data_IF_786299343819
#
_entry.id   IF_786299343819
#
_cell.length_a   1.000
_cell.length_b   1.000
_cell.length_c   1.000
_cell.angle_alpha   90.00
_cell.angle_beta   90.00
_cell.angle_gamma   90.00
#
_symmetry.space_group_name_H-M   'P 1'
#
loop_
_entity.id
_entity.type
_entity.pdbx_description
1 polymer ?
#
# COMPACT_ATOMS: atom_id res chain seq x y z
N UNK A 1 57.81 -7.05 21.81
CA UNK A 1 56.76 -7.15 22.84
C UNK A 1 56.11 -6.26 22.29
N UNK A 2 54.65 -6.70 23.05
CA UNK A 2 52.88 -6.07 22.61
C UNK A 2 52.77 -5.28 21.46
N UNK A 3 51.64 -6.53 21.20
CA UNK A 3 50.10 -6.14 20.44
C UNK A 3 49.21 -5.52 21.08
N UNK A 4 48.81 -4.29 20.43
CA UNK A 4 47.67 -3.80 20.44
C UNK A 4 46.85 -3.31 18.35
N UNK A 5 46.05 -4.05 18.86
CA UNK A 5 44.51 -3.85 17.64
C UNK A 5 43.77 -2.70 18.52
N UNK A 6 43.00 -1.67 17.72
CA UNK A 6 42.14 -0.84 17.85
C UNK A 6 41.68 -0.68 16.83
N UNK A 7 40.50 -1.52 16.56
CA UNK A 7 39.29 -1.51 15.77
C UNK A 7 38.51 0.04 15.67
N UNK A 8 38.42 0.81 14.59
CA UNK A 8 37.54 1.53 15.01
C UNK A 8 36.51 1.78 13.39
N UNK A 9 34.85 1.39 13.92
CA UNK A 9 34.34 1.48 12.58
C UNK A 9 33.85 2.11 12.09
N UNK A 10 33.25 1.95 10.85
CA UNK A 10 32.60 2.56 9.85
C UNK A 10 31.63 3.69 10.68
N UNK A 11 31.84 5.05 9.28
CA UNK A 11 30.47 5.30 9.04
C UNK A 11 30.96 5.49 7.31
N UNK A 12 30.60 5.07 6.42
CA UNK A 12 30.20 5.34 5.07
C UNK A 12 28.83 5.78 5.17
N UNK A 13 28.40 6.85 5.13
CA UNK A 13 27.19 7.16 4.93
C UNK A 13 27.09 7.05 3.17
N UNK A 14 26.17 5.90 2.85
CA UNK A 14 25.80 5.96 1.65
C UNK A 14 24.79 5.99 1.34
N UNK A 15 25.09 7.36 0.71
CA UNK A 15 24.48 8.00 -0.30
C UNK A 15 23.85 7.33 -1.55
N UNK A 16 23.11 6.64 -1.16
CA UNK A 16 22.14 5.70 -2.93
C UNK A 16 21.41 7.31 -2.62
N UNK A 17 21.71 7.57 -3.41
CA UNK A 17 21.08 8.37 -4.68
C UNK A 17 20.55 7.76 -5.29
N UNK A 18 19.05 6.79 -5.40
CA UNK A 18 18.89 6.63 -6.24
C UNK A 18 18.35 7.16 -7.51
N UNK A 19 19.04 7.28 -8.52
CA UNK A 19 18.65 8.23 -9.88
C UNK A 19 18.08 7.06 -10.35
N UNK A 20 16.90 6.18 -10.73
CA UNK A 20 16.28 5.77 -11.47
C UNK A 20 15.96 6.36 -12.98
N UNK A 21 16.89 6.08 -13.68
CA UNK A 21 17.63 6.36 -14.97
C UNK A 21 17.78 4.91 -15.39
N UNK A 22 17.05 3.92 -15.77
CA UNK A 22 17.35 2.55 -16.54
C UNK A 22 16.04 2.41 -17.21
N UNK A 23 15.94 2.73 -18.41
CA UNK A 23 15.06 2.15 -19.54
C UNK A 23 15.79 0.69 -19.64
N UNK A 24 15.27 0.09 -18.97
CA UNK A 24 14.79 -1.28 -19.37
C UNK A 24 13.45 -2.17 -19.26
N UNK A 25 13.05 -2.41 -20.66
CA UNK A 25 12.00 -2.91 -20.94
C UNK A 25 11.69 -4.27 -20.27
N UNK A 26 11.16 -3.92 -19.43
CA UNK A 26 10.00 -5.16 -18.67
C UNK A 26 8.73 -4.36 -18.98
N UNK A 27 7.17 -4.63 -19.76
CA UNK A 27 6.07 -4.67 -19.99
C UNK A 27 5.55 -5.35 -18.76
N UNK A 28 5.61 -5.09 -17.42
CA UNK A 28 5.03 -5.67 -16.34
C UNK A 28 3.50 -5.20 -17.00
N UNK A 29 2.78 -5.54 -17.86
CA UNK A 29 0.99 -6.05 -17.97
C UNK A 29 0.35 -6.03 -16.51
N UNK A 30 -0.12 -5.12 -16.39
CA UNK A 30 -0.98 -5.24 -14.75
C UNK A 30 -0.22 -5.10 -13.38
N UNK A 31 0.03 -3.57 -13.29
CA UNK A 31 0.18 -3.41 -11.64
C UNK A 31 -0.92 -3.53 -10.78
N UNK A 32 -1.40 -4.84 -10.56
CA UNK A 32 -2.38 -5.10 -9.80
C UNK A 32 -1.89 -4.75 -8.21
N UNK A 33 -2.76 -3.96 -7.69
CA UNK A 33 -2.88 -3.24 -5.84
C UNK A 33 -2.58 -4.45 -5.37
N UNK A 34 -1.33 -3.68 -4.45
CA UNK A 34 -0.73 -5.12 -3.42
C UNK A 34 -1.55 -5.05 -2.33
N UNK A 35 -1.72 -6.25 -1.39
CA UNK A 35 -2.36 -6.29 -0.19
C UNK A 35 -1.67 -4.89 0.90
N UNK A 36 -0.57 -4.31 0.74
CA UNK A 36 -0.56 -3.61 1.26
C UNK A 36 -0.40 -2.21 1.20
N UNK A 37 -0.96 -2.17 -0.04
CA UNK A 37 -1.49 -0.54 -0.90
C UNK A 37 -3.32 -0.84 -0.31
N UNK A 38 -3.95 -1.77 -0.37
CA UNK A 38 -5.06 -1.96 0.30
C UNK A 38 -5.59 -1.90 1.59
N UNK A 39 -4.22 -2.04 2.63
CA UNK A 39 -4.65 -1.89 3.74
C UNK A 39 -4.18 -0.34 4.45
N UNK A 40 -2.97 0.21 3.73
CA UNK A 40 -2.82 1.65 3.25
C UNK A 40 -3.94 2.53 3.23
N UNK A 41 -4.83 2.27 2.19
CA UNK A 41 -6.08 2.45 2.04
C UNK A 41 -7.35 2.86 2.70
N UNK A 42 -7.32 1.13 3.54
CA UNK A 42 -8.27 0.95 4.69
C UNK A 42 -8.17 1.63 5.73
N UNK A 43 -6.90 2.20 6.33
CA UNK A 43 -6.19 2.93 7.50
C UNK A 43 -6.41 3.87 7.11
N UNK A 44 -7.02 4.72 6.14
CA UNK A 44 -7.29 6.15 6.12
C UNK A 44 -8.74 6.32 6.06
N UNK A 45 -9.49 5.08 6.30
CA UNK A 45 -11.09 5.45 6.17
C UNK A 45 -11.14 4.62 7.86
N UNK A 46 -10.81 4.43 8.67
CA UNK A 46 -10.47 3.86 9.46
C UNK A 46 -11.00 4.57 10.98
N UNK A 47 -12.35 4.75 10.68
CA UNK A 47 -12.83 5.90 11.93
C UNK A 47 -13.08 4.92 13.09
N UNK A 48 -12.08 4.19 13.78
CA UNK A 48 -12.40 3.33 14.87
C UNK A 48 -12.99 2.14 14.66
N UNK A 49 -12.90 1.20 13.20
CA UNK A 49 -13.21 -0.06 13.03
C UNK A 49 -13.20 -1.13 13.92
N UNK A 50 -14.30 -1.91 14.84
CA UNK A 50 -13.33 -3.11 15.43
C UNK A 50 -12.85 -4.43 14.25
N UNK A 51 -12.03 -5.03 14.51
CA UNK A 51 -11.35 -6.06 14.04
C UNK A 51 -11.94 -6.83 12.82
N UNK A 52 -12.95 -7.18 13.40
CA UNK A 52 -13.86 -8.00 12.45
C UNK A 52 -14.37 -6.88 11.30
N UNK A 53 -14.63 -5.59 11.68
CA UNK A 53 -15.06 -4.76 10.33
C UNK A 53 -13.94 -4.66 9.55
N UNK A 54 -12.84 -4.47 10.19
CA UNK A 54 -11.57 -4.16 9.54
C UNK A 54 -11.25 -5.31 8.41
N UNK A 55 -11.03 -6.96 9.00
CA UNK A 55 -11.06 -7.85 8.31
C UNK A 55 -11.81 -8.24 7.00
N UNK A 56 -12.98 -7.97 7.33
CA UNK A 56 -14.10 -7.77 6.17
C UNK A 56 -13.92 -7.13 5.39
N UNK A 57 -13.45 -5.79 5.31
CA UNK A 57 -13.28 -5.04 3.96
C UNK A 57 -12.05 -5.33 3.85
N UNK A 58 -10.90 -5.72 4.59
CA UNK A 58 -9.40 -6.47 3.92
C UNK A 58 -9.57 -7.28 3.14
N UNK A 59 -10.66 -8.44 3.13
CA UNK A 59 -10.97 -9.76 2.59
C UNK A 59 -11.95 -9.16 1.46
N UNK A 60 -12.59 -8.39 1.32
CA UNK A 60 -13.87 -7.86 0.23
C UNK A 60 -12.86 -7.05 -0.68
N UNK A 61 -12.02 -6.28 -0.62
CA UNK A 61 -10.97 -5.50 -1.42
C UNK A 61 -10.06 -6.15 -2.29
N UNK A 62 -8.97 -7.06 -0.98
CA UNK A 62 -8.21 -8.08 -1.74
C UNK A 62 -9.09 -8.64 -2.76
N UNK A 63 -10.30 -9.75 -2.57
CA UNK A 63 -10.81 -10.34 -3.40
C UNK A 63 -11.54 -9.84 -4.55
N UNK A 64 -11.74 -8.33 -4.59
CA UNK A 64 -12.35 -7.74 -6.03
C UNK A 64 -11.36 -7.01 -6.69
N UNK A 65 -9.81 -6.89 -6.24
CA UNK A 65 -9.08 -6.02 -7.08
C UNK A 65 -7.88 -7.70 -7.44
N UNK A 66 -8.64 -9.02 -6.51
CA UNK A 66 -8.31 -10.39 -7.41
C UNK A 66 -9.13 -10.73 -8.82
N UNK A 67 -10.31 -10.49 -8.41
CA UNK A 67 -11.49 -10.69 -9.16
C UNK A 67 -11.07 -9.52 -10.81
N UNK A 68 -10.84 -8.61 -10.54
CA UNK A 68 -11.29 -7.63 -11.28
C UNK A 68 -10.06 -7.28 -12.61
N UNK A 69 -8.94 -7.99 -12.05
CA UNK A 69 -7.79 -7.80 -12.91
C UNK A 69 -7.88 -8.57 -14.33
N UNK A 70 -8.94 -8.87 -14.81
CA UNK A 70 -9.07 -9.51 -16.33
C UNK A 70 -10.20 -8.33 -16.64
N UNK A 71 -10.83 -7.68 -16.89
CA UNK A 71 -11.41 -6.61 -17.82
C UNK A 71 -10.84 -4.90 -17.12
N UNK A 72 -11.27 -4.77 -15.99
CA UNK A 72 -10.49 -3.49 -15.48
C UNK A 72 -9.73 -3.46 -14.07
N UNK A 73 -8.68 -3.41 -14.33
CA UNK A 73 -7.98 -3.42 -13.15
C UNK A 73 -8.50 -2.06 -11.77
N UNK A 74 -8.70 -2.87 -10.76
CA UNK A 74 -9.22 -1.79 -9.65
C UNK A 74 -7.69 -1.26 -9.43
N UNK A 75 -8.02 0.52 -9.65
CA UNK A 75 -7.04 1.46 -9.18
C UNK A 75 -7.36 1.66 -7.50
N UNK A 76 -6.17 2.05 -7.01
CA UNK A 76 -6.67 2.94 -5.08
C UNK A 76 -7.60 3.84 -5.40
N UNK A 77 -7.42 4.98 -6.57
CA UNK A 77 -8.68 5.51 -6.39
C UNK A 77 -10.21 5.35 -6.38
N UNK A 78 -10.25 4.49 -7.40
CA UNK A 78 -11.41 3.49 -7.42
C UNK A 78 -12.22 2.74 -6.21
N UNK A 79 -10.95 2.65 -5.20
CA UNK A 79 -11.51 2.06 -3.65
C UNK A 79 -11.67 3.22 -2.64
N UNK A 80 -10.45 4.30 -3.03
CA UNK A 80 -10.92 5.24 -2.00
C UNK A 80 -12.66 6.08 -2.57
N UNK A 81 -12.94 6.09 -3.69
CA UNK A 81 -14.47 6.53 -4.74
C UNK A 81 -15.17 5.85 -3.72
N UNK A 82 -15.75 4.28 -3.49
CA UNK A 82 -16.15 3.87 -3.10
C UNK A 82 -16.20 3.59 -1.93
N UNK A 83 -15.52 4.05 -0.65
CA UNK A 83 -15.09 4.28 0.53
C UNK A 83 -16.28 5.42 0.81
N UNK A 84 -15.45 6.54 -0.20
CA UNK A 84 -15.83 7.80 0.30
C UNK A 84 -17.48 7.62 -0.08
N UNK A 85 -17.92 7.08 -0.83
CA UNK A 85 -19.48 6.89 -0.86
C UNK A 85 -20.05 6.25 -0.03
N UNK A 86 -19.29 5.27 0.66
CA UNK A 86 -20.01 4.39 1.98
C UNK A 86 -20.12 5.48 2.77
N UNK A 87 -19.01 6.54 3.33
CA UNK A 87 -18.82 7.13 4.46
C UNK A 87 -20.00 8.16 4.14
N UNK A 88 -20.23 8.87 2.93
CA UNK A 88 -20.83 10.48 2.71
C UNK A 88 -22.24 9.91 2.82
N UNK A 89 -23.10 8.59 2.22
CA UNK A 89 -24.39 8.01 2.64
C UNK A 89 -24.61 7.45 4.07
N UNK A 90 -23.83 7.18 4.11
CA UNK A 90 -24.41 7.27 5.98
C UNK A 90 -24.28 8.85 6.79
N UNK A 91 -23.49 9.60 6.31
CA UNK A 91 -24.00 11.06 6.66
C UNK A 91 -25.12 11.93 6.01
N UNK A 92 -25.70 11.20 4.80
CA UNK A 92 -26.99 11.56 4.40
C UNK A 92 -28.19 11.50 5.14
N UNK A 93 -28.39 10.40 6.06
CA UNK A 93 -29.35 9.09 6.05
C UNK A 93 -29.38 9.75 7.89
N UNK A 94 -28.45 10.48 8.13
CA UNK A 94 -28.86 10.84 9.90
C UNK A 94 -28.87 12.35 9.96
N UNK A 95 -29.38 13.30 8.84
CA UNK A 95 -30.31 14.48 9.04
C UNK A 95 -31.46 14.95 9.32
#
# INVERSE_FOLDING_TARGET
>A
MKKKLFFVSALALLTTGIALNTESTVSASSTRLSMLSIRNILNEYDDGWDAGTYNSQLSYWMRRVWTSSKEKPLTADDIREELDKLRYNTEEEND
#
